data_IF_786576845240
#
_entry.id   IF_786576845240
#
_cell.length_a   1.000
_cell.length_b   1.000
_cell.length_c   1.000
_cell.angle_alpha   90.00
_cell.angle_beta   90.00
_cell.angle_gamma   90.00
#
_symmetry.space_group_name_H-M   'P 1'
#
loop_
_entity.id
_entity.type
_entity.pdbx_description
1 polymer ?
#
# COMPACT_ATOMS: atom_id res chain seq x y z
N UNK A 1 -39.09 3.70 -19.49
CA UNK A 1 -37.68 4.39 -19.64
C UNK A 1 -37.11 4.37 -17.79
N UNK A 2 -38.03 4.24 -17.27
CA UNK A 2 -37.07 3.76 -15.52
C UNK A 2 -36.81 2.71 -15.49
N UNK A 3 -37.61 1.86 -15.95
CA UNK A 3 -37.15 0.37 -15.92
C UNK A 3 -35.68 -0.13 -16.25
N UNK A 4 -35.49 0.52 -17.61
CA UNK A 4 -33.90 0.49 -18.73
C UNK A 4 -32.88 1.49 -18.05
N UNK A 5 -33.08 2.07 -17.50
CA UNK A 5 -32.14 3.73 -16.48
C UNK A 5 -31.86 2.12 -15.33
N UNK A 6 -32.72 1.65 -14.23
CA UNK A 6 -32.28 1.06 -13.31
C UNK A 6 -31.52 -0.16 -13.47
N UNK A 7 -31.51 -1.06 -14.95
CA UNK A 7 -30.92 -2.48 -15.11
C UNK A 7 -29.38 -1.73 -15.88
N UNK A 8 -29.27 -0.59 -16.62
CA UNK A 8 -28.41 -0.16 -16.80
C UNK A 8 -26.76 0.43 -15.59
N UNK A 9 -27.47 1.25 -14.94
CA UNK A 9 -26.84 1.67 -13.37
C UNK A 9 -26.37 0.73 -12.52
N UNK A 10 -27.37 -0.69 -12.40
CA UNK A 10 -27.30 -1.38 -11.51
C UNK A 10 -25.57 -2.72 -12.11
N UNK A 11 -25.95 -2.42 -13.98
CA UNK A 11 -24.64 -3.26 -14.26
C UNK A 11 -23.15 -2.45 -14.38
N UNK A 12 -23.35 -1.35 -14.58
CA UNK A 12 -22.19 -0.44 -14.23
C UNK A 12 -21.68 -0.36 -12.89
N UNK A 13 -22.69 -0.67 -11.85
CA UNK A 13 -22.13 -0.89 -10.88
C UNK A 13 -21.51 -2.16 -10.29
N UNK A 14 -21.86 -3.67 -10.88
CA UNK A 14 -21.39 -5.07 -11.06
C UNK A 14 -19.90 -5.22 -11.37
N UNK A 15 -19.44 -3.88 -12.27
CA UNK A 15 -18.24 -4.02 -13.50
C UNK A 15 -17.24 -3.07 -12.17
N UNK A 16 -17.49 -2.53 -11.84
CA UNK A 16 -16.58 -1.26 -11.28
C UNK A 16 -16.30 -2.14 -9.55
N UNK A 17 -17.43 -2.94 -8.60
CA UNK A 17 -17.12 -3.80 -7.71
C UNK A 17 -16.18 -4.86 -7.79
N UNK A 18 -16.50 -5.75 -9.32
CA UNK A 18 -15.75 -6.90 -9.82
C UNK A 18 -14.56 -6.39 -10.21
N UNK A 19 -14.16 -5.29 -10.79
CA UNK A 19 -12.70 -4.63 -11.27
C UNK A 19 -11.85 -4.54 -10.26
N UNK A 20 -12.44 -3.65 -9.18
CA UNK A 20 -11.68 -3.35 -8.29
C UNK A 20 -11.13 -4.54 -7.16
N UNK A 21 -11.74 -5.10 -6.33
CA UNK A 21 -11.34 -6.56 -6.00
C UNK A 21 -10.52 -7.38 -7.11
N UNK A 22 -10.55 -7.63 -8.19
CA UNK A 22 -9.72 -8.02 -8.99
C UNK A 22 -8.33 -7.10 -9.28
N UNK A 23 -8.51 -6.14 -9.05
CA UNK A 23 -7.14 -5.06 -9.14
C UNK A 23 -6.29 -5.54 -7.91
N UNK A 24 -6.17 -5.69 -6.70
CA UNK A 24 -5.85 -6.12 -5.70
C UNK A 24 -5.23 -7.91 -5.72
N UNK A 25 -6.02 -8.73 -6.49
CA UNK A 25 -5.42 -9.97 -7.10
C UNK A 25 -4.63 -9.89 -7.80
N UNK A 26 -4.47 -8.80 -9.36
CA UNK A 26 -3.56 -8.92 -10.49
C UNK A 26 -3.03 -7.67 -9.89
N UNK A 27 -2.70 -6.88 -9.17
CA UNK A 27 -1.56 -6.39 -8.38
C UNK A 27 -0.60 -8.19 -7.75
N UNK A 28 -1.07 -8.78 -6.57
CA UNK A 28 -0.08 -9.43 -6.01
C UNK A 28 0.28 -10.47 -6.92
N UNK A 29 -0.49 -10.74 -7.66
CA UNK A 29 -0.76 -12.36 -8.90
C UNK A 29 0.86 -11.16 -10.10
N UNK A 30 1.13 -9.89 -10.37
CA UNK A 30 2.04 -9.78 -11.15
C UNK A 30 3.36 -9.58 -10.15
N UNK A 31 3.12 -9.20 -9.02
CA UNK A 31 4.45 -8.88 -8.52
C UNK A 31 5.28 -10.49 -8.15
N UNK A 32 4.30 -11.90 -7.75
CA UNK A 32 4.85 -13.46 -7.83
C UNK A 32 5.52 -13.60 -8.91
N UNK A 33 4.86 -13.06 -9.93
CA UNK A 33 5.76 -13.55 -11.51
C UNK A 33 6.51 -12.87 -12.32
N UNK A 34 6.92 -11.67 -11.18
CA UNK A 34 8.23 -11.04 -11.53
C UNK A 34 9.43 -11.29 -11.71
N UNK A 35 9.89 -11.27 -12.57
CA UNK A 35 11.18 -12.04 -12.91
C UNK A 35 12.49 -11.43 -12.24
N UNK A 36 12.84 -10.60 -11.32
CA UNK A 36 13.94 -10.55 -10.52
C UNK A 36 14.13 -10.89 -9.30
N UNK A 37 12.29 -11.54 -8.82
CA UNK A 37 12.26 -12.46 -7.62
C UNK A 37 12.70 -14.15 -7.86
N UNK A 38 12.74 -14.50 -6.51
CA UNK A 38 12.48 -16.10 -6.36
C UNK A 38 11.29 -16.50 -6.91
N UNK A 39 11.04 -17.65 -7.55
CA UNK A 39 9.50 -18.48 -7.26
C UNK A 39 9.69 -18.93 -5.87
N UNK A 40 10.43 -19.62 -5.31
CA UNK A 40 10.36 -20.16 -4.10
C UNK A 40 9.63 -19.04 -3.21
N UNK A 41 9.14 -19.29 -2.00
CA UNK A 41 8.47 -19.03 -1.25
C UNK A 41 9.43 -19.26 -0.04
N UNK A 42 9.88 -18.14 0.71
CA UNK A 42 10.86 -18.60 1.68
C UNK A 42 9.89 -18.22 3.00
N UNK A 43 8.85 -17.96 3.31
CA UNK A 43 8.05 -17.44 4.67
C UNK A 43 8.67 -18.55 5.94
N UNK A 44 8.67 -19.69 5.57
CA UNK A 44 9.23 -20.31 6.84
C UNK A 44 10.42 -20.09 7.44
N UNK A 45 11.60 -19.34 6.57
CA UNK A 45 12.57 -19.14 7.20
C UNK A 45 12.45 -17.69 8.31
N UNK A 46 11.64 -17.13 8.17
CA UNK A 46 11.24 -15.68 8.86
C UNK A 46 9.99 -15.87 10.06
N UNK A 47 9.64 -17.21 10.28
CA UNK A 47 8.58 -17.59 11.32
C UNK A 47 8.61 -16.81 12.29
N UNK A 48 9.88 -16.67 13.33
CA UNK A 48 10.41 -16.27 14.00
C UNK A 48 10.58 -14.58 14.32
N UNK A 49 10.75 -14.14 12.91
CA UNK A 49 10.95 -12.59 13.03
C UNK A 49 9.78 -11.54 13.31
N UNK A 50 9.91 -10.51 13.90
CA UNK A 50 8.79 -9.63 13.61
C UNK A 50 8.39 -8.35 13.04
N UNK A 51 8.00 -7.82 11.78
CA UNK A 51 8.15 -7.30 10.69
C UNK A 51 7.34 -6.00 10.67
N UNK A 52 6.51 -6.15 12.43
CA UNK A 52 5.67 -4.84 12.59
C UNK A 52 6.84 -2.99 12.50
N UNK A 53 7.51 -3.31 12.29
CA UNK A 53 8.00 -1.95 12.40
C UNK A 53 8.39 -1.60 11.17
N UNK A 54 8.20 -2.52 10.14
CA UNK A 54 8.20 -2.14 8.23
C UNK A 54 7.15 -1.29 8.35
N UNK A 55 6.27 -1.42 8.90
CA UNK A 55 5.01 -0.73 8.44
C UNK A 55 4.78 0.96 8.99
N UNK A 56 5.76 0.58 10.49
CA UNK A 56 5.87 2.36 10.83
C UNK A 56 7.29 2.70 10.89
N UNK A 57 7.45 2.63 9.53
CA UNK A 57 9.40 3.29 9.74
C UNK A 57 8.85 5.12 8.84
N UNK A 58 7.88 5.02 7.96
CA UNK A 58 8.29 5.83 7.06
C UNK A 58 6.99 7.15 7.57
N UNK A 59 7.88 8.31 7.64
CA UNK A 59 7.23 9.22 8.28
C UNK A 59 5.80 10.19 7.09
N UNK A 60 4.81 10.27 8.04
CA UNK A 60 3.41 10.41 7.59
C UNK A 60 3.16 11.27 5.80
N UNK A 61 4.38 12.49 5.85
CA UNK A 61 4.49 13.39 4.95
C UNK A 61 5.01 12.28 3.32
N UNK A 62 5.37 11.47 4.04
CA UNK A 62 6.07 10.54 2.52
C UNK A 62 4.76 9.02 2.46
N UNK A 63 3.76 9.08 3.04
CA UNK A 63 2.96 8.41 2.88
C UNK A 63 1.59 8.75 2.13
N UNK A 64 1.58 8.01 0.84
CA UNK A 64 0.35 8.70 -0.08
C UNK A 64 -0.63 7.82 -0.47
N UNK A 65 -1.91 8.13 -0.29
CA UNK A 65 -3.15 7.52 -1.18
C UNK A 65 -4.08 7.96 -1.60
N UNK A 66 -4.79 7.59 -2.32
CA UNK A 66 -6.38 7.99 -2.91
C UNK A 66 -7.49 6.98 -2.59
N UNK A 67 -8.25 7.61 -2.70
CA UNK A 67 -10.33 6.88 -2.68
C UNK A 67 -10.69 7.18 -3.85
N UNK A 68 -11.68 6.17 -4.04
CA UNK A 68 -12.58 6.54 -5.43
C UNK A 68 -11.84 6.47 -6.56
N UNK A 69 -13.14 7.23 -7.73
CA UNK A 69 -12.58 7.46 -9.22
C UNK A 69 -11.95 8.77 -9.21
N UNK A 70 -12.22 9.47 -8.44
CA UNK A 70 -11.35 10.85 -9.34
C UNK A 70 -10.31 11.30 -8.34
N UNK A 71 -9.86 9.86 -7.45
CA UNK A 71 -8.29 9.91 -6.72
C UNK A 71 -8.63 10.96 -5.96
N UNK A 72 -9.29 11.10 -4.86
CA UNK A 72 -9.73 11.87 -3.97
C UNK A 72 -8.49 11.47 -2.82
N UNK A 73 -7.81 12.20 -2.29
CA UNK A 73 -6.70 12.08 -1.16
C UNK A 73 -7.66 11.59 0.24
N UNK A 74 -6.44 10.27 0.27
CA UNK A 74 -6.67 9.48 1.72
C UNK A 74 -5.37 9.61 2.32
N UNK A 75 -5.86 9.80 3.70
CA UNK A 75 -3.91 9.71 4.44
C UNK A 75 -4.58 8.31 5.37
N UNK A 76 -3.52 7.56 5.80
CA UNK A 76 -3.56 6.13 6.28
C UNK A 76 -2.40 6.50 7.44
N UNK A 77 -2.58 6.25 8.90
CA UNK A 77 -1.84 6.39 9.81
C UNK A 77 -2.05 4.66 10.36
N UNK A 78 -1.22 3.88 10.73
CA UNK A 78 -1.46 2.98 11.30
C UNK A 78 -0.42 3.27 12.61
N UNK A 79 -1.13 3.41 14.07
CA UNK A 79 -0.93 3.67 15.13
C UNK A 79 -0.02 2.73 15.97
N UNK A 80 -0.52 1.21 15.69
CA UNK A 80 0.28 0.30 16.32
C UNK A 80 -0.06 -1.08 15.23
N UNK A 81 1.21 -1.54 15.12
CA UNK A 81 1.48 -3.12 14.02
C UNK A 81 1.60 -3.78 15.47
N UNK A 82 1.32 -5.11 15.74
CA UNK A 82 1.54 -6.11 16.73
C UNK A 82 1.52 -7.46 16.03
N UNK A 83 2.43 -7.96 16.06
CA UNK A 83 2.37 -9.90 15.80
C UNK A 83 1.29 -10.48 16.38
N UNK A 84 0.49 -10.78 15.84
CA UNK A 84 -0.26 -11.83 16.45
C UNK A 84 -0.08 -13.17 16.68
N UNK A 85 -0.55 -14.32 17.31
CA UNK A 85 -0.28 -15.38 17.47
C UNK A 85 0.36 -16.22 16.27
N UNK A 86 -0.39 -16.16 15.37
CA UNK A 86 0.81 -16.69 14.38
C UNK A 86 1.65 -15.72 13.85
N UNK A 87 2.96 -16.15 12.92
CA UNK A 87 3.79 -16.11 12.63
C UNK A 87 3.60 -15.49 11.81
N UNK A 88 2.46 -14.97 10.72
CA UNK A 88 1.97 -14.61 9.50
C UNK A 88 0.85 -13.48 9.81
N UNK A 89 0.37 -13.36 10.88
CA UNK A 89 -0.79 -12.53 11.24
C UNK A 89 0.10 -11.03 11.82
N UNK A 90 -0.98 -9.95 11.83
CA UNK A 90 0.02 -9.08 12.30
C UNK A 90 -1.85 -7.98 12.73
N UNK A 91 -1.79 -7.70 14.41
CA UNK A 91 -3.33 -6.79 14.54
C UNK A 91 -2.55 -5.69 14.26
N UNK A 92 -3.43 -4.32 14.08
CA UNK A 92 -3.15 -3.19 13.23
C UNK A 92 -4.40 -2.36 13.98
N UNK A 93 -3.93 -1.24 14.69
CA UNK A 93 -5.18 -0.11 14.93
C UNK A 93 -4.39 1.22 14.36
N UNK A 94 -4.95 1.87 13.74
CA UNK A 94 -4.59 3.17 13.14
C UNK A 94 -5.89 4.22 12.59
N UNK A 95 -5.44 4.93 11.92
CA UNK A 95 -6.57 6.40 11.66
C UNK A 95 -6.77 6.53 10.13
N UNK A 96 -7.75 6.38 9.35
CA UNK A 96 -7.87 7.41 8.49
C UNK A 96 -8.46 8.75 7.97
N UNK A 97 -8.18 9.07 7.04
CA UNK A 97 -8.50 10.50 7.27
C UNK A 97 -8.56 11.19 5.58
N UNK A 98 -10.32 11.17 5.54
CA UNK A 98 -10.96 11.64 3.72
C UNK A 98 -11.55 13.31 3.87
N UNK A 99 -10.71 13.98 3.30
CA UNK A 99 -11.05 15.24 3.46
C UNK A 99 -10.95 15.90 4.96
N UNK A 100 -11.98 16.11 5.82
CA UNK A 100 -11.69 16.49 7.40
C UNK A 100 -12.38 15.25 8.02
N UNK A 101 -12.93 14.38 7.54
CA UNK A 101 -13.20 13.28 8.04
C UNK A 101 -12.38 12.18 8.42
N UNK A 102 -12.12 12.08 10.04
CA UNK A 102 -10.81 11.01 10.57
C UNK A 102 -11.76 9.78 10.84
N UNK A 103 -11.41 8.83 10.64
CA UNK A 103 -11.93 7.48 11.45
C UNK A 103 -10.62 6.82 11.75
N UNK A 104 -11.43 5.35 13.17
CA UNK A 104 -10.12 5.52 13.82
C UNK A 104 -10.54 3.74 12.83
N UNK A 105 -9.53 2.94 12.25
CA UNK A 105 -9.82 1.41 11.80
C UNK A 105 -9.00 0.37 13.41
N UNK A 106 -9.80 -0.97 12.77
CA UNK A 106 -8.91 -1.59 13.18
C UNK A 106 -8.84 -2.96 13.09
N UNK A 107 -7.84 -4.00 12.18
CA UNK A 107 -7.70 -5.04 11.52
C UNK A 107 -6.64 -5.74 11.30
N UNK A 108 -6.61 -6.57 10.24
CA UNK A 108 -5.42 -7.49 10.24
C UNK A 108 -4.64 -7.59 8.99
N UNK A 109 -2.94 -7.47 9.25
CA UNK A 109 -2.27 -8.06 7.74
C UNK A 109 -1.64 -9.56 8.19
N UNK A 110 -2.04 -10.34 6.99
CA UNK A 110 -1.45 -11.84 6.93
C UNK A 110 -0.89 -11.74 5.76
N UNK A 111 0.28 -12.02 6.03
CA UNK A 111 1.49 -12.57 5.24
C UNK A 111 1.44 -14.11 4.11
N UNK A 112 1.22 -14.15 3.18
CA UNK A 112 1.17 -15.21 2.61
C UNK A 112 2.32 -15.56 1.69
N UNK A 113 3.54 -15.08 1.37
CA UNK A 113 4.39 -15.28 0.63
C UNK A 113 5.84 -14.26 1.61
N UNK A 114 7.10 -14.83 1.10
CA UNK A 114 8.26 -14.17 1.12
C UNK A 114 9.15 -14.47 0.11
N UNK A 115 9.50 -13.62 -0.68
CA UNK A 115 10.03 -14.19 -2.29
C UNK A 115 11.83 -13.35 -1.73
N UNK A 116 12.63 -13.72 -2.12
CA UNK A 116 13.92 -13.37 -2.03
C UNK A 116 14.36 -12.87 -3.43
N UNK A 117 14.84 -11.30 -3.64
CA UNK A 117 15.22 -11.31 -4.85
C UNK A 117 16.63 -11.54 -5.13
N UNK A 118 16.59 -11.98 -6.63
CA UNK A 118 17.73 -13.29 -7.32
C UNK A 118 19.10 -12.13 -7.05
N UNK A 119 19.19 -11.04 -7.49
CA UNK A 119 20.42 -10.36 -7.65
C UNK A 119 20.38 -8.87 -6.99
N UNK A 120 21.25 -8.78 -6.29
CA UNK A 120 21.79 -7.83 -5.40
C UNK A 120 22.58 -6.57 -6.25
N UNK A 121 21.85 -5.72 -6.66
CA UNK A 121 22.26 -4.97 -7.74
C UNK A 121 23.93 -4.62 -7.55
N UNK A 122 24.52 -3.93 -8.33
CA UNK A 122 26.09 -4.04 -8.24
C UNK A 122 26.65 -3.03 -7.85
N UNK A 123 25.30 -2.10 -7.31
CA UNK A 123 25.54 -0.93 -6.49
C UNK A 123 25.69 -1.13 -4.83
N UNK A 124 25.34 -2.10 -4.44
CA UNK A 124 25.22 -2.70 -3.16
C UNK A 124 27.30 -3.24 -3.01
N UNK A 125 28.11 -3.34 -4.25
CA UNK A 125 29.22 -3.38 -3.61
C UNK A 125 29.96 -2.09 -3.35
N UNK A 126 29.44 -1.38 -3.26
CA UNK A 126 30.81 0.24 -3.22
C UNK A 126 29.80 0.79 -2.16
N UNK A 127 28.58 1.38 -1.98
CA UNK A 127 28.07 2.10 -0.53
C UNK A 127 27.70 1.94 0.33
N UNK A 128 27.42 -0.03 0.16
CA UNK A 128 26.72 -0.57 1.70
C UNK A 128 27.38 -1.79 2.41
N UNK A 129 29.02 -1.54 1.62
CA UNK A 129 29.81 -2.51 1.85
C UNK A 129 30.04 -2.61 3.52
N UNK A 130 29.67 -1.59 4.12
CA UNK A 130 29.74 -1.59 5.56
C UNK A 130 28.26 -2.54 6.12
N UNK A 131 27.41 -2.49 5.82
CA UNK A 131 26.04 -3.01 6.62
C UNK A 131 26.03 -4.74 6.56
N UNK A 132 26.71 -5.29 5.17
CA UNK A 132 26.85 -6.60 5.52
C UNK A 132 25.77 -7.26 4.99
N UNK A 133 24.69 -7.12 3.83
CA UNK A 133 23.34 -7.30 3.61
C UNK A 133 23.77 -8.84 3.27
N UNK A 134 23.23 -9.35 3.86
CA UNK A 134 22.62 -10.97 3.41
C UNK A 134 21.73 -11.48 2.04
N UNK A 135 20.89 -10.39 2.19
CA UNK A 135 19.25 -10.75 1.32
C UNK A 135 18.40 -9.82 1.54
N UNK A 136 17.77 -9.47 -0.09
CA UNK A 136 16.52 -7.96 -0.18
C UNK A 136 15.66 -9.16 -0.07
N UNK A 137 14.19 -9.20 0.26
CA UNK A 137 13.49 -9.91 0.67
C UNK A 137 12.26 -9.04 -0.22
N UNK A 138 10.73 -9.63 -0.29
CA UNK A 138 9.63 -8.94 -0.71
C UNK A 138 7.95 -9.80 0.20
N UNK A 139 7.75 -9.34 0.73
CA UNK A 139 6.57 -10.05 1.42
C UNK A 139 5.26 -9.56 0.90
N UNK A 140 4.62 -10.42 0.47
CA UNK A 140 3.10 -10.12 0.30
C UNK A 140 1.96 -10.66 0.76
N UNK A 141 1.00 -10.27 0.51
CA UNK A 141 -0.34 -10.68 1.69
C UNK A 141 -1.65 -9.77 1.34
N UNK A 142 -2.15 -10.14 2.33
CA UNK A 142 -3.54 -9.26 2.66
C UNK A 142 -3.79 -8.65 3.47
N UNK A 143 -4.59 -7.67 3.43
CA UNK A 143 -5.11 -7.23 4.60
C UNK A 143 -6.61 -6.73 4.71
N UNK A 144 -6.96 -6.60 5.46
CA UNK A 144 -8.76 -6.26 6.14
C UNK A 144 -8.40 -5.18 7.14
N UNK A 145 -9.12 -3.89 7.07
CA UNK A 145 -9.22 -3.07 8.42
C UNK A 145 -10.77 -2.60 8.13
N UNK A 146 -11.08 -2.17 9.38
CA UNK A 146 -12.51 -2.13 9.75
C UNK A 146 -12.72 -0.73 10.24
N UNK A 147 -13.57 0.13 9.91
CA UNK A 147 -13.75 1.46 10.62
C UNK A 147 -14.86 1.32 11.56
N UNK A 148 -15.24 1.95 12.41
CA UNK A 148 -16.57 1.59 13.72
C UNK A 148 -17.73 1.91 12.73
N UNK A 149 -18.31 0.80 12.92
CA UNK A 149 -20.06 0.56 12.25
C UNK A 149 -21.08 1.61 12.45
N UNK A 150 -20.48 2.28 13.93
CA UNK A 150 -21.79 3.55 14.71
C UNK A 150 -21.32 4.99 13.63
N UNK A 151 -20.43 4.99 13.17
CA UNK A 151 -19.72 6.25 12.37
C UNK A 151 -20.18 6.61 10.85
N UNK A 152 -21.25 7.76 10.24
CA UNK A 152 -21.38 7.65 8.93
C UNK A 152 -20.22 7.85 8.42
N UNK A 153 -20.24 7.86 7.00
CA UNK A 153 -18.74 6.98 6.70
C UNK A 153 -18.14 6.50 6.66
N UNK A 154 -18.02 5.27 7.09
CA UNK A 154 -17.61 4.15 7.93
C UNK A 154 -17.98 2.89 6.40
N UNK A 155 -16.46 2.11 6.59
CA UNK A 155 -16.41 0.99 5.83
C UNK A 155 -15.47 0.60 6.06
N UNK A 156 -15.05 -0.57 5.32
CA UNK A 156 -14.15 -1.94 5.56
C UNK A 156 -12.84 -1.48 4.35
N UNK A 157 -11.66 -1.46 4.78
CA UNK A 157 -10.38 -1.38 3.76
C UNK A 157 -10.11 -3.05 3.13
N UNK A 158 -9.48 -3.56 2.86
CA UNK A 158 -9.30 -4.38 2.09
C UNK A 158 -8.79 -5.21 0.58
N UNK A 159 -7.78 -5.68 0.59
CA UNK A 159 -6.75 -5.68 -0.14
C UNK A 159 -5.68 -6.24 -0.26
N UNK A 160 -4.65 -6.11 -1.22
CA UNK A 160 -3.24 -6.84 -0.97
C UNK A 160 -2.37 -5.81 -0.86
N UNK A 161 -1.40 -6.63 -0.43
CA UNK A 161 -0.02 -5.60 -0.01
C UNK A 161 1.52 -5.99 -0.49
N UNK A 162 2.50 -5.36 -0.85
CA UNK A 162 3.91 -5.46 -0.63
C UNK A 162 4.38 -4.27 -0.23
N UNK A 163 5.41 -5.32 0.47
CA UNK A 163 6.59 -4.89 1.65
C UNK A 163 8.00 -5.06 1.67
N UNK A 164 9.23 -4.35 1.01
CA UNK A 164 10.25 -5.12 0.93
C UNK A 164 11.05 -4.50 1.90
N UNK A 165 12.02 -6.03 2.11
CA UNK A 165 12.87 -5.76 3.25
C UNK A 165 14.36 -6.13 3.02
N UNK A 166 15.28 -6.01 3.98
CA UNK A 166 16.65 -6.48 3.79
C UNK A 166 17.07 -7.22 4.96
N UNK A 167 17.71 -8.30 5.03
CA UNK A 167 18.41 -8.90 6.45
C UNK A 167 19.67 -8.33 6.15
N UNK A 168 20.15 -7.52 7.42
CA UNK A 168 21.91 -7.26 7.59
C UNK A 168 22.49 -8.65 8.20
N UNK A 169 23.93 -7.58 8.25
CA UNK A 169 24.45 -9.42 8.58
C UNK A 169 24.56 -9.99 10.06
N UNK A 170 23.94 -9.17 11.17
CA UNK A 170 23.22 -9.34 11.92
C UNK A 170 21.78 -10.48 12.05
N UNK A 171 21.26 -10.49 11.11
CA UNK A 171 20.32 -11.19 10.90
C UNK A 171 19.02 -10.24 11.11
N UNK A 172 19.37 -9.07 11.33
CA UNK A 172 17.99 -7.90 11.90
C UNK A 172 17.40 -7.31 10.56
N UNK A 173 15.92 -7.76 10.22
CA UNK A 173 15.12 -7.18 9.84
C UNK A 173 15.32 -5.25 9.15
N UNK A 174 15.20 -4.78 8.06
CA UNK A 174 15.33 -3.56 7.88
C UNK A 174 14.53 -3.37 6.55
N UNK A 175 13.98 -1.97 7.05
CA UNK A 175 12.92 -1.40 6.19
C UNK A 175 14.00 -1.08 4.61
N UNK A 176 13.60 -1.82 3.56
CA UNK A 176 14.34 -1.34 2.30
C UNK A 176 14.49 -0.19 1.25
N UNK A 177 14.82 0.46 1.92
CA UNK A 177 15.55 1.96 1.28
C UNK A 177 16.64 2.18 0.83
N UNK A 178 17.25 1.07 0.22
CA UNK A 178 18.72 0.75 -0.36
C UNK A 178 18.07 2.26 -1.73
N UNK A 179 17.46 1.95 -2.57
CA UNK A 179 17.08 2.40 -3.51
C UNK A 179 15.81 3.72 -3.60
N UNK A 180 16.42 4.25 -2.24
CA UNK A 180 15.10 5.22 -2.17
C UNK A 180 15.74 6.71 -3.03
N UNK A 181 16.34 6.65 -3.49
CA UNK A 181 16.83 7.84 -4.54
C UNK A 181 16.37 7.68 -5.68
N UNK A 182 16.43 6.23 -6.15
CA UNK A 182 15.51 5.92 -7.26
C UNK A 182 14.56 6.71 -7.46
N UNK A 183 13.86 7.17 -8.79
CA UNK A 183 12.80 7.76 -9.31
C UNK A 183 11.49 6.65 -8.80
N UNK A 184 12.02 5.80 -9.14
CA UNK A 184 10.82 5.13 -9.10
C UNK A 184 10.47 4.00 -7.69
N UNK A 185 10.93 4.83 -6.94
CA UNK A 185 11.42 4.00 -5.27
C UNK A 185 9.58 4.16 -4.66
N UNK A 186 9.86 2.61 -4.19
CA UNK A 186 8.54 2.58 -3.47
C UNK A 186 8.12 1.47 -2.57
N UNK A 187 7.62 1.24 -1.18
CA UNK A 187 7.23 0.47 -0.74
C UNK A 187 5.96 0.30 0.55
N UNK A 188 5.72 -0.64 1.00
CA UNK A 188 4.18 -0.92 1.92
C UNK A 188 3.37 -0.53 0.92
N UNK A 189 3.39 -0.98 -0.15
CA UNK A 189 2.38 -0.94 -1.03
C UNK A 189 0.97 -1.73 -1.18
N UNK A 190 0.06 -0.87 -0.69
CA UNK A 190 -1.35 -1.57 -0.14
C UNK A 190 -2.30 -1.28 -1.28
N UNK A 191 -2.81 -2.07 -1.81
CA UNK A 191 -3.99 -1.94 -3.38
C UNK A 191 -5.39 -2.40 -2.78
N UNK A 192 -6.30 -2.00 -2.65
CA UNK A 192 -7.51 -2.56 -2.30
C UNK A 192 -8.74 -1.63 -2.57
N UNK A 193 -9.90 -1.99 -1.66
CA UNK A 193 -10.90 -1.32 -2.13
C UNK A 193 -11.52 -0.99 -0.75
N UNK A 194 -11.95 0.06 -0.22
CA UNK A 194 -13.13 0.50 0.69
C UNK A 194 -14.46 0.55 0.62
N UNK A 195 -15.10 -0.36 1.36
CA UNK A 195 -16.60 -0.68 1.47
C UNK A 195 -16.90 -0.29 1.85
N UNK A 196 -18.10 0.88 1.93
CA UNK A 196 -19.28 1.31 2.68
C UNK A 196 -20.14 0.00 3.65
N UNK A 197 -20.40 0.58 4.69
CA UNK A 197 -21.27 -0.44 5.93
C UNK A 197 -22.51 -0.05 5.22
N UNK A 198 -23.11 1.04 4.77
CA UNK A 198 -24.50 1.67 4.30
C UNK A 198 -24.50 1.61 2.74
N UNK A 199 -25.39 1.86 2.25
CA UNK A 199 -25.67 1.75 0.52
C UNK A 199 -24.72 2.74 0.16
N UNK A 200 -23.62 2.02 -0.85
CA UNK A 200 -22.49 2.79 -1.35
C UNK A 200 -21.98 2.09 -2.40
N UNK A 201 -21.21 2.26 -3.24
CA UNK A 201 -20.36 1.63 -4.05
C UNK A 201 -19.13 1.32 -2.98
N UNK A 202 -18.25 0.11 -3.51
CA UNK A 202 -17.19 0.38 -3.48
C UNK A 202 -15.85 0.61 -4.25
N UNK A 203 -15.56 1.79 -3.36
CA UNK A 203 -14.31 2.69 -3.82
C UNK A 203 -12.94 1.60 -4.34
N UNK A 204 -12.56 1.78 -5.18
CA UNK A 204 -10.49 1.79 -5.23
C UNK A 204 -9.78 2.99 -4.09
N UNK A 205 -9.07 1.58 -3.41
CA UNK A 205 -7.90 2.45 -2.93
C UNK A 205 -7.28 2.29 -2.41
N UNK A 206 -5.39 3.17 -2.60
CA UNK A 206 -4.53 2.39 -2.56
C UNK A 206 -3.90 3.75 -1.95
N UNK A 207 -2.29 2.95 -1.12
CA UNK A 207 -1.71 3.65 -0.28
C UNK A 207 -0.57 2.97 -0.52
N UNK A 208 1.13 4.01 -0.17
CA UNK A 208 2.15 3.55 -0.08
C UNK A 208 3.02 4.20 0.17
N UNK A 209 4.66 4.05 0.40
CA UNK A 209 5.27 4.49 1.11
C UNK A 209 6.29 5.91 -0.43
N UNK A 210 6.14 6.76 -0.02
CA UNK A 210 6.44 7.48 -1.65
C UNK A 210 6.47 7.90 -2.75
N UNK A 211 5.44 6.50 -3.01
CA UNK A 211 4.85 6.11 -4.46
C UNK A 211 3.54 5.93 -3.98
N UNK A 212 2.42 5.74 -5.18
CA UNK A 212 1.06 5.11 -4.62
C UNK A 212 0.92 4.11 -5.83
N UNK A 213 1.20 2.73 -5.54
CA UNK A 213 0.87 1.40 -6.31
C UNK A 213 -0.41 1.59 -7.06
N UNK A 214 -0.63 1.19 -8.24
CA UNK A 214 -1.44 1.47 -9.22
C UNK A 214 -2.10 3.25 -9.14
N UNK A 215 -1.36 4.14 -8.93
CA UNK A 215 -1.88 5.62 -9.31
C UNK A 215 -2.46 5.95 -10.37
N UNK A 216 -2.02 5.32 -12.02
CA UNK A 216 -2.40 5.59 -13.23
C UNK A 216 -2.03 7.25 -13.46
N UNK A 217 -2.92 7.93 -13.90
CA UNK A 217 -3.17 9.17 -14.16
C UNK A 217 -2.98 10.01 -13.18
N UNK A 218 -3.06 9.74 -11.82
CA UNK A 218 -2.89 10.41 -10.63
C UNK A 218 -1.30 11.26 -10.56
N UNK A 219 -0.24 10.18 -11.27
CA UNK A 219 0.77 10.36 -11.36
C UNK A 219 1.70 10.70 -12.37
N UNK A 220 2.01 12.25 -12.18
CA UNK A 220 3.17 12.87 -13.50
C UNK A 220 4.99 13.13 -13.19
N UNK A 221 4.76 12.46 -12.02
CA UNK A 221 6.22 12.86 -11.33
C UNK A 221 7.32 11.92 -12.27
N UNK A 222 8.48 12.39 -12.84
CA UNK A 222 9.30 11.67 -13.56
C UNK A 222 10.34 10.68 -12.26
N UNK A 223 10.59 11.65 -11.43
CA UNK A 223 11.15 11.32 -10.38
C UNK A 223 10.27 11.02 -9.03
N UNK A 224 10.08 11.48 -7.91
CA UNK A 224 9.10 11.86 -6.85
C UNK A 224 7.70 11.69 -7.51
N UNK A 225 6.78 10.98 -6.68
CA UNK A 225 5.41 11.48 -6.83
C UNK A 225 4.59 12.61 -6.88
N UNK A 226 4.33 13.34 -7.96
CA UNK A 226 4.20 14.33 -8.48
C UNK A 226 2.43 14.10 -8.66
N UNK A 227 1.30 15.03 -7.89
CA UNK A 227 0.12 14.90 -8.48
C UNK A 227 -0.35 15.55 -9.51
N UNK A 228 -1.17 15.04 -10.52
CA UNK A 228 -1.33 16.25 -11.54
C UNK A 228 -2.55 17.10 -11.46
N UNK A 229 -1.98 18.44 -11.88
CA UNK A 229 -3.05 19.27 -11.92
C UNK A 229 -4.46 19.40 -11.66
N UNK A 230 -4.90 18.07 -12.63
CA UNK A 230 -6.50 18.29 -12.52
C UNK A 230 -7.07 17.62 -11.31
N UNK A 231 -5.82 17.18 -10.80
CA UNK A 231 -6.28 16.24 -9.71
C UNK A 231 -6.34 16.85 -7.95
N UNK A 232 -5.25 18.10 -8.25
CA UNK A 232 -5.10 19.03 -6.96
C UNK A 232 -6.24 19.58 -6.18
N UNK A 233 -7.12 19.96 -7.00
CA UNK A 233 -8.60 20.34 -5.93
C UNK A 233 -9.37 18.80 -5.35
N UNK A 234 -8.86 17.71 -5.39
CA UNK A 234 -8.76 16.62 -4.55
C UNK A 234 -8.29 16.18 -3.39
N UNK A 235 -7.91 17.25 -2.70
CA UNK A 235 -7.07 17.18 -1.58
C UNK A 235 -5.66 17.15 -1.97
N UNK A 236 -5.13 17.34 -3.37
CA UNK A 236 -3.67 16.91 -3.21
C UNK A 236 -2.66 18.03 -3.41
N UNK A 237 -3.22 19.44 -3.57
CA UNK A 237 -2.83 20.85 -3.23
C UNK A 237 -1.76 21.25 -2.33
N UNK A 238 -1.63 20.55 -1.07
CA UNK A 238 -0.36 20.36 -0.31
C UNK A 238 1.00 20.07 -0.66
N UNK A 239 0.45 18.48 -1.41
CA UNK A 239 1.64 17.67 -2.05
C UNK A 239 2.22 18.89 -2.99
N UNK A 240 1.82 19.70 -4.14
CA UNK A 240 2.48 20.16 -4.78
C UNK A 240 3.00 21.61 -4.23
N UNK A 241 2.19 21.87 -2.76
CA UNK A 241 2.80 23.39 -2.42
C UNK A 241 4.09 22.95 -1.84
N UNK A 242 4.38 21.94 -1.27
CA UNK A 242 5.52 21.13 -0.23
C UNK A 242 6.84 21.79 -1.58
N UNK A 243 6.79 21.67 -2.59
CA UNK A 243 7.94 21.67 -3.83
C UNK A 243 7.93 22.86 -4.26
N UNK A 244 7.31 23.88 -4.28
CA UNK A 244 7.14 25.34 -3.65
C UNK A 244 8.05 26.14 -3.15
N UNK A 245 8.09 25.59 -1.81
CA UNK A 245 8.98 26.06 -0.90
C UNK A 245 10.03 25.56 -0.37
N UNK A 246 10.56 25.04 -1.42
CA UNK A 246 12.58 24.94 -1.73
C UNK A 246 12.94 25.93 -2.73
N UNK A 247 12.71 26.71 -3.22
CA UNK A 247 12.78 27.76 -4.26
C UNK A 247 12.77 28.98 -4.22
#
# INVERSE_FOLDING_TARGET
>A
MKRIICFTIALICLNVVCRAQSEAVLFKKRELNKGNFSKEDVKQQFASYDFSKLWDKTPNEFIYGFIGPDYQRIRIKFITVTKGPSSNSYAVYGKSMVKANISDFKGTIEITDILKLKSVSKVLDNEHKNEGIKGRFVILGNYIFTEPNNQSHAGIFKGSFKSSFYLDKNDEIHYDDIDQQSDSFTNNEFVGTWNPYNQGLSKRCNWGDYRIPNGGSLDGGAGEFSPVDKYLLFGWQNKRDSFGNDA
#
